data_IF_682142000472
#
_entry.id   IF_682142000472
#
_cell.length_a   1.000
_cell.length_b   1.000
_cell.length_c   1.000
_cell.angle_alpha   90.00
_cell.angle_beta   90.00
_cell.angle_gamma   90.00
#
_symmetry.space_group_name_H-M   'P 1'
#
loop_
_entity.id
_entity.type
_entity.pdbx_description
1 polymer ?
#
# COMPACT_ATOMS: atom_id res chain seq x y z
N UNK A 1 1.54 -27.04 7.61
CA UNK A 1 0.63 -27.58 6.66
C UNK A 1 1.42 -27.02 5.15
N UNK A 2 1.84 -27.58 3.96
CA UNK A 2 2.22 -27.06 2.56
C UNK A 2 1.32 -26.20 2.43
N UNK A 3 1.75 -24.89 1.76
CA UNK A 3 1.22 -23.57 1.58
C UNK A 3 0.64 -24.40 0.24
N UNK A 4 -1.29 -24.43 -0.12
CA UNK A 4 -1.99 -25.11 -1.23
C UNK A 4 -1.40 -23.74 -2.35
N UNK A 5 -1.53 -24.08 -3.56
CA UNK A 5 -1.01 -23.42 -4.59
C UNK A 5 -2.23 -22.39 -4.76
N UNK A 6 -3.35 -22.05 -4.39
CA UNK A 6 -4.14 -21.80 -4.77
C UNK A 6 -4.26 -20.30 -3.20
N UNK A 7 -3.54 -20.74 -1.93
CA UNK A 7 -3.23 -19.68 -1.09
C UNK A 7 -2.08 -18.71 -2.17
N UNK A 8 -1.28 -19.28 -2.48
CA UNK A 8 -0.22 -18.74 -3.18
C UNK A 8 -0.13 -17.85 -3.97
N UNK A 9 -1.16 -17.90 -4.85
CA UNK A 9 -1.85 -16.79 -6.01
C UNK A 9 -2.55 -15.82 -5.44
N UNK A 10 -3.09 -16.38 -4.30
CA UNK A 10 -4.23 -15.40 -3.35
C UNK A 10 -3.78 -14.26 -2.82
N UNK A 11 -2.32 -14.58 -2.05
CA UNK A 11 -1.29 -13.38 -1.36
C UNK A 11 -0.66 -12.85 -2.41
N UNK A 12 0.04 -13.19 -3.49
CA UNK A 12 0.95 -12.55 -4.64
C UNK A 12 -0.12 -11.69 -5.42
N UNK A 13 -1.44 -12.07 -5.57
CA UNK A 13 -2.42 -10.24 -6.34
C UNK A 13 -2.89 -9.80 -5.23
N UNK A 14 -2.17 -9.83 -3.99
CA UNK A 14 -2.69 -8.43 -3.33
C UNK A 14 -2.00 -7.46 -2.79
N UNK A 15 -1.73 -6.40 -3.38
CA UNK A 15 -1.17 -5.40 -3.59
C UNK A 15 0.06 -4.97 -2.18
N UNK A 16 -1.23 -5.16 -1.22
CA UNK A 16 -0.59 -4.86 0.40
C UNK A 16 0.62 -5.95 0.47
N UNK A 17 0.72 -6.94 -0.08
CA UNK A 17 1.87 -7.90 0.40
C UNK A 17 3.16 -7.12 -0.14
N UNK A 18 3.58 -6.70 -1.61
CA UNK A 18 4.84 -6.03 -2.13
C UNK A 18 4.67 -4.66 -1.33
N UNK A 19 3.50 -3.95 -0.83
CA UNK A 19 3.59 -3.05 0.15
C UNK A 19 4.45 -2.78 1.15
N UNK A 20 3.45 -3.93 2.05
CA UNK A 20 4.29 -4.19 3.58
C UNK A 20 5.82 -5.12 3.23
N UNK A 21 6.27 -5.42 2.47
CA UNK A 21 7.75 -5.75 2.22
C UNK A 21 8.51 -4.71 2.13
N UNK A 22 7.94 -3.89 1.07
CA UNK A 22 8.69 -2.50 0.81
C UNK A 22 8.74 -1.21 2.01
N UNK A 23 7.84 -1.66 2.60
CA UNK A 23 7.74 -0.41 3.97
C UNK A 23 8.90 -1.10 4.54
N UNK A 24 8.82 -2.53 5.26
CA UNK A 24 9.77 -3.16 6.05
C UNK A 24 11.43 -2.78 5.58
N UNK A 25 11.46 -2.86 4.30
CA UNK A 25 12.68 -2.69 3.81
C UNK A 25 13.45 -0.95 3.91
N UNK A 26 12.67 -0.54 3.69
CA UNK A 26 12.68 1.03 3.51
C UNK A 26 13.00 1.13 4.53
N UNK A 27 12.43 1.61 5.67
CA UNK A 27 12.08 1.72 7.29
C UNK A 27 12.94 0.75 8.06
N UNK A 28 13.57 -0.25 7.93
CA UNK A 28 14.55 -1.19 8.33
C UNK A 28 15.00 -0.67 9.65
N UNK A 29 16.37 0.55 9.00
CA UNK A 29 16.77 1.11 9.75
C UNK A 29 16.51 2.22 10.76
N UNK A 30 15.46 2.49 9.95
CA UNK A 30 14.91 3.86 11.09
C UNK A 30 13.71 2.61 12.41
N UNK A 31 13.08 1.57 12.14
CA UNK A 31 12.58 1.42 12.58
C UNK A 31 12.36 -0.13 13.56
N UNK A 32 13.99 -0.49 13.19
CA UNK A 32 14.17 -1.60 13.45
C UNK A 32 14.08 -2.86 12.77
N UNK A 33 13.47 -2.85 12.13
CA UNK A 33 12.49 -3.78 11.50
C UNK A 33 13.50 -4.78 10.62
N UNK A 34 13.06 -6.04 10.92
CA UNK A 34 13.45 -7.33 10.27
C UNK A 34 14.02 -7.50 8.90
N UNK A 35 14.96 -8.21 8.55
CA UNK A 35 15.41 -8.39 6.89
C UNK A 35 14.84 -9.43 6.78
N UNK A 36 14.55 -9.24 5.44
CA UNK A 36 13.42 -10.58 4.95
C UNK A 36 12.91 -10.26 3.75
N UNK A 37 13.12 -11.38 2.38
CA UNK A 37 12.83 -11.14 0.91
C UNK A 37 10.98 -10.72 0.86
N UNK A 38 10.77 -10.75 -0.13
CA UNK A 38 8.72 -11.02 -0.43
C UNK A 38 8.56 -11.74 -0.29
N UNK A 39 9.09 -13.35 -0.17
CA UNK A 39 9.29 -14.74 -0.37
C UNK A 39 8.94 -14.95 0.91
N UNK A 40 9.63 -14.46 1.80
CA UNK A 40 9.62 -15.05 3.05
C UNK A 40 8.31 -14.78 4.12
N UNK A 41 8.38 -13.25 3.95
CA UNK A 41 7.01 -12.75 4.07
C UNK A 41 5.52 -13.37 3.88
N UNK A 42 5.59 -13.90 2.20
CA UNK A 42 4.55 -14.56 1.55
C UNK A 42 4.60 -16.11 2.23
N UNK A 43 5.24 -16.92 2.60
CA UNK A 43 5.97 -18.16 3.31
C UNK A 43 5.11 -18.12 4.48
N UNK A 44 5.89 -17.32 5.77
CA UNK A 44 5.34 -16.92 7.03
C UNK A 44 4.09 -16.74 7.28
N UNK A 45 3.07 -15.85 5.92
CA UNK A 45 2.07 -15.69 5.96
C UNK A 45 1.11 -16.94 5.76
N UNK A 46 1.60 -17.96 4.76
CA UNK A 46 1.01 -19.29 4.21
C UNK A 46 1.02 -20.24 4.93
N UNK A 47 2.12 -20.24 6.21
CA UNK A 47 2.27 -21.25 7.33
C UNK A 47 2.36 -21.35 8.74
N UNK A 48 0.57 -20.39 8.58
CA UNK A 48 0.24 -20.50 9.91
C UNK A 48 1.05 -21.36 11.39
N UNK A 49 1.79 -20.42 12.23
CA UNK A 49 2.34 -21.23 13.44
C UNK A 49 3.47 -21.90 13.70
N UNK A 50 4.05 -21.95 12.46
CA UNK A 50 5.49 -22.86 12.20
C UNK A 50 6.46 -22.16 12.76
N UNK A 51 7.34 -22.53 12.72
CA UNK A 51 9.29 -21.82 12.98
C UNK A 51 9.09 -20.57 12.10
N UNK A 52 8.55 -20.63 10.78
CA UNK A 52 8.44 -19.35 10.19
C UNK A 52 7.22 -18.05 10.53
N UNK A 53 6.33 -18.71 11.35
CA UNK A 53 5.44 -17.87 11.86
C UNK A 53 5.80 -17.00 12.82
N UNK A 54 7.10 -17.04 13.27
CA UNK A 54 7.91 -15.98 13.68
C UNK A 54 8.38 -14.88 13.20
N UNK A 55 8.66 -14.91 12.35
CA UNK A 55 8.91 -13.68 11.24
C UNK A 55 7.66 -12.88 11.15
N UNK A 56 6.47 -13.13 11.07
CA UNK A 56 4.90 -12.22 11.36
C UNK A 56 4.92 -12.18 12.62
N UNK A 57 5.43 -12.36 13.85
CA UNK A 57 4.72 -11.88 15.36
C UNK A 57 6.07 -11.57 15.55
N UNK A 58 7.35 -11.36 15.10
CA UNK A 58 8.15 -10.43 15.52
C UNK A 58 8.37 -9.09 15.16
N UNK A 59 7.40 -9.37 13.54
CA UNK A 59 6.86 -8.15 12.67
C UNK A 59 6.25 -7.33 13.70
N UNK A 60 5.18 -7.74 13.77
CA UNK A 60 4.05 -7.18 14.51
C UNK A 60 4.63 -6.72 15.84
N UNK A 61 5.41 -7.51 16.42
CA UNK A 61 6.07 -6.69 17.78
C UNK A 61 7.13 -5.78 17.61
N UNK A 62 7.44 -4.97 16.48
CA UNK A 62 8.22 -4.28 16.18
C UNK A 62 7.44 -3.30 15.87
N UNK A 63 6.83 -3.25 14.67
CA UNK A 63 5.20 -2.07 14.53
C UNK A 63 4.78 -2.07 15.67
N UNK A 64 4.36 -2.89 16.53
CA UNK A 64 3.49 -2.37 17.97
C UNK A 64 4.72 -1.36 19.10
N UNK A 65 5.96 -1.87 19.09
CA UNK A 65 6.88 -1.20 19.97
C UNK A 65 7.10 0.05 19.86
N UNK A 66 7.13 0.86 18.26
CA UNK A 66 6.82 2.33 17.44
C UNK A 66 5.50 2.64 17.79
N UNK A 67 4.53 1.80 18.07
CA UNK A 67 3.13 2.66 18.08
C UNK A 67 2.62 2.74 19.77
N UNK A 68 3.00 2.10 20.35
CA UNK A 68 2.87 2.17 21.93
C UNK A 68 3.64 3.45 22.73
N UNK A 69 3.24 4.30 23.97
CA UNK A 69 4.06 4.63 24.52
C UNK A 69 5.37 4.05 25.35
N UNK A 70 6.07 5.03 25.38
CA UNK A 70 7.41 4.06 25.99
C UNK A 70 7.34 3.31 27.41
N UNK A 71 6.90 3.70 28.11
CA UNK A 71 6.75 3.06 29.18
C UNK A 71 6.06 1.51 29.57
N UNK A 72 5.23 1.16 28.05
CA UNK A 72 4.59 -0.23 27.95
C UNK A 72 5.61 -1.02 26.89
N UNK A 73 6.57 -0.12 26.12
CA UNK A 73 7.45 -0.98 24.95
C UNK A 73 7.98 -1.69 25.41
N UNK A 74 8.65 -2.10 26.42
CA UNK A 74 9.52 -3.36 26.98
C UNK A 74 8.68 -4.07 27.59
N UNK A 75 7.55 -4.16 27.75
CA UNK A 75 7.00 -5.43 28.28
C UNK A 75 6.32 -6.19 26.65
N UNK A 76 6.30 -6.01 25.63
CA UNK A 76 5.74 -6.73 24.77
C UNK A 76 6.68 -7.94 24.31
N UNK A 77 6.06 -8.83 23.49
CA UNK A 77 6.63 -9.80 23.33
C UNK A 77 6.16 -10.72 22.19
N UNK A 78 6.58 -11.51 21.58
CA UNK A 78 5.96 -12.43 20.91
C UNK A 78 4.64 -13.44 21.46
N UNK A 79 4.89 -13.79 22.75
CA UNK A 79 3.75 -13.95 23.43
C UNK A 79 2.87 -13.51 24.07
N UNK A 80 3.00 -11.88 24.38
CA UNK A 80 1.94 -11.46 25.05
C UNK A 80 0.95 -10.23 23.56
N UNK A 81 1.94 -10.04 22.40
CA UNK A 81 1.57 -9.37 21.70
C UNK A 81 -0.09 -9.27 21.23
N UNK A 82 -0.68 -10.20 21.03
CA UNK A 82 -2.42 -10.23 21.14
C UNK A 82 -2.92 -9.63 21.04
N UNK A 83 -2.82 -9.02 22.95
CA UNK A 83 -3.03 -8.45 23.81
C UNK A 83 -3.35 -6.83 23.40
N UNK A 84 -2.17 -6.23 23.10
CA UNK A 84 -1.58 -4.80 22.99
C UNK A 84 -2.21 -4.86 21.36
N UNK A 85 -2.12 -5.90 20.44
CA UNK A 85 -2.42 -5.58 18.95
C UNK A 85 -4.02 -5.19 18.99
N UNK A 86 -4.94 -5.89 19.60
CA UNK A 86 -6.16 -5.64 19.57
C UNK A 86 -6.60 -4.12 20.80
N UNK A 87 -5.80 -3.80 21.50
CA UNK A 87 -5.81 -2.77 22.21
C UNK A 87 -5.69 -1.56 21.01
N UNK A 88 -4.46 -1.51 20.71
CA UNK A 88 -4.21 -0.29 19.62
C UNK A 88 -5.26 -0.18 18.51
N UNK A 89 -6.20 -1.41 18.10
CA UNK A 89 -6.53 -1.51 16.62
C UNK A 89 -8.18 -0.91 17.23
N UNK A 90 -8.59 -1.45 18.51
CA UNK A 90 -9.62 -0.27 18.70
C UNK A 90 -9.58 1.09 18.91
N UNK A 91 -8.48 1.16 19.90
CA UNK A 91 -8.49 2.84 19.85
C UNK A 91 -7.67 3.39 18.35
N UNK A 92 -7.20 2.87 17.44
CA UNK A 92 -6.56 3.69 16.33
C UNK A 92 -8.33 3.84 15.24
N UNK A 93 -8.76 2.50 15.40
CA UNK A 93 -9.78 2.75 14.32
C UNK A 93 -11.18 3.15 14.76
N UNK A 94 -11.47 3.94 16.54
CA UNK A 94 -11.95 4.51 16.90
C UNK A 94 -12.02 6.21 16.55
N UNK A 95 -10.70 6.10 16.43
CA UNK A 95 -9.63 7.72 16.01
C UNK A 95 -10.25 8.05 14.70
N UNK A 96 -9.83 6.87 13.64
CA UNK A 96 -9.88 6.91 12.23
C UNK A 96 -10.95 7.27 11.69
N UNK A 97 -12.27 6.18 12.51
CA UNK A 97 -13.69 6.24 12.13
C UNK A 97 -13.56 5.24 10.79
N UNK A 98 -12.62 4.08 11.19
CA UNK A 98 -12.70 3.01 10.00
C UNK A 98 -13.11 1.81 10.76
N UNK A 99 -13.74 0.50 9.75
CA UNK A 99 -13.75 -0.61 9.98
C UNK A 99 -12.48 -1.29 11.02
N UNK A 100 -12.63 -2.14 11.81
CA UNK A 100 -11.55 -2.90 12.73
C UNK A 100 -11.13 -4.06 11.91
N UNK A 101 -9.98 -4.08 11.16
CA UNK A 101 -10.46 -6.01 11.34
C UNK A 101 -9.65 -7.00 11.81
N UNK A 102 -9.60 -6.28 13.20
CA UNK A 102 -9.14 -7.20 14.30
C UNK A 102 -10.25 -7.08 15.03
N UNK A 103 -11.23 -6.73 15.11
CA UNK A 103 -12.66 -6.80 15.89
C UNK A 103 -13.61 -8.22 16.21
N UNK A 104 -12.65 -9.38 15.85
CA UNK A 104 -13.21 -10.61 16.63
C UNK A 104 -12.73 -11.05 17.43
N UNK A 105 -12.96 -11.93 18.58
CA UNK A 105 -12.11 -12.92 20.12
C UNK A 105 -11.47 -13.72 19.24
N UNK A 106 -11.36 -13.52 17.78
CA UNK A 106 -10.30 -14.88 17.45
C UNK A 106 -8.67 -14.34 17.29
N UNK A 107 -8.05 -15.37 17.52
CA UNK A 107 -6.79 -14.71 17.70
C UNK A 107 -6.18 -14.34 16.58
N UNK A 108 -5.09 -13.86 16.32
CA UNK A 108 -4.42 -13.35 14.94
C UNK A 108 -3.93 -14.39 13.96
N UNK A 109 -3.61 -15.90 15.04
CA UNK A 109 -2.62 -16.96 14.13
C UNK A 109 -3.98 -17.63 13.08
N UNK A 110 -5.18 -17.63 14.02
CA UNK A 110 -6.59 -18.27 13.47
C UNK A 110 -7.14 -17.42 12.26
N UNK A 111 -6.82 -16.06 12.45
CA UNK A 111 -7.56 -15.60 11.15
C UNK A 111 -7.22 -16.05 9.89
N UNK A 112 -8.52 -15.78 8.87
CA UNK A 112 -8.44 -15.92 7.72
C UNK A 112 -7.20 -14.48 6.90
N UNK A 113 -6.29 -15.45 6.23
CA UNK A 113 -5.18 -14.64 5.32
C UNK A 113 -5.59 -13.45 5.14
N UNK A 114 -6.63 -13.14 4.29
CA UNK A 114 -6.45 -11.80 3.76
C UNK A 114 -6.85 -10.66 5.11
N UNK A 115 -7.60 -10.96 6.50
CA UNK A 115 -7.38 -9.99 7.48
C UNK A 115 -6.11 -10.17 8.35
N UNK A 116 -5.16 -11.30 8.16
CA UNK A 116 -3.68 -10.89 8.46
C UNK A 116 -3.22 -9.96 7.91
N UNK A 117 -3.13 -9.69 6.36
CA UNK A 117 -2.88 -9.32 5.87
C UNK A 117 -3.24 -7.79 5.88
N UNK A 118 -4.58 -7.38 6.09
CA UNK A 118 -4.90 -6.28 5.86
C UNK A 118 -4.69 -5.41 7.70
N UNK A 119 -4.52 -6.48 8.55
CA UNK A 119 -4.22 -5.99 10.07
C UNK A 119 -2.27 -5.70 9.88
N UNK A 120 -1.50 -6.49 9.35
CA UNK A 120 -0.01 -5.89 9.12
C UNK A 120 0.07 -4.63 8.15
N UNK A 121 -0.67 -4.50 7.23
CA UNK A 121 -0.76 -3.19 6.19
C UNK A 121 -1.29 -2.37 6.96
N UNK A 122 -2.50 -2.33 8.14
CA UNK A 122 -2.80 -1.09 9.00
C UNK A 122 -1.54 -0.72 10.22
N UNK A 123 -1.21 -1.99 10.63
CA UNK A 123 -0.23 -1.47 11.37
C UNK A 123 1.00 -0.57 11.06
N UNK A 124 1.64 -0.83 9.51
CA UNK A 124 2.52 0.01 9.15
C UNK A 124 1.87 1.19 8.98
N UNK A 125 0.89 1.78 8.83
CA UNK A 125 -0.02 2.96 8.54
C UNK A 125 -0.17 3.51 10.14
N UNK A 126 -0.22 3.11 10.50
CA UNK A 126 -0.19 3.31 12.29
C UNK A 126 1.00 3.76 12.99
N UNK A 127 2.18 3.00 12.23
CA UNK A 127 3.84 3.03 12.41
C UNK A 127 4.12 4.51 11.86
N UNK A 128 4.04 5.10 10.72
CA UNK A 128 4.03 6.13 10.34
C UNK A 128 3.39 7.29 10.90
N UNK A 129 2.41 6.85 12.19
CA UNK A 129 1.67 8.32 12.54
C UNK A 129 1.85 7.82 13.62
N UNK A 130 3.48 7.16 14.49
CA UNK A 130 3.33 7.48 15.60
C UNK A 130 4.19 9.07 15.87
N UNK A 131 4.94 9.39 16.72
CA UNK A 131 4.96 10.69 17.60
C UNK A 131 6.66 10.81 17.09
N UNK A 132 7.14 9.67 17.00
CA UNK A 132 8.87 9.36 16.96
C UNK A 132 9.15 9.64 15.54
N UNK A 133 8.09 8.89 14.36
CA UNK A 133 8.45 9.24 12.99
C UNK A 133 9.33 10.20 12.23
N UNK A 134 9.02 11.73 12.84
CA UNK A 134 9.32 12.90 12.53
C UNK A 134 11.16 12.58 12.64
N UNK A 135 11.21 12.08 14.22
CA UNK A 135 12.69 12.33 14.56
C UNK A 135 13.47 11.16 13.62
N UNK A 136 12.95 9.68 13.52
CA UNK A 136 13.53 8.55 12.91
C UNK A 136 13.91 8.91 11.55
N UNK A 137 13.16 9.81 10.81
CA UNK A 137 13.42 9.87 9.24
C UNK A 137 14.15 11.00 8.93
N UNK A 138 14.50 11.86 9.81
CA UNK A 138 15.09 13.25 9.43
C UNK A 138 16.54 12.96 8.57
N UNK A 139 16.88 11.71 8.46
CA UNK A 139 17.79 11.40 7.59
C UNK A 139 18.04 10.65 6.32
N UNK A 140 16.08 10.38 6.29
CA UNK A 140 15.71 9.57 4.46
C UNK A 140 15.97 10.51 4.33
N UNK A 141 16.12 10.49 3.03
CA UNK A 141 15.72 10.90 1.69
C UNK A 141 14.66 10.76 1.30
N UNK A 142 13.84 11.73 0.97
CA UNK A 142 12.62 11.78 0.57
C UNK A 142 12.47 11.39 -1.08
N UNK A 143 13.44 11.51 -1.50
CA UNK A 143 13.04 11.17 -3.40
C UNK A 143 13.23 9.16 -3.46
N UNK A 144 14.05 8.97 -2.00
CA UNK A 144 14.10 7.31 -1.43
C UNK A 144 13.06 6.74 -1.50
N UNK A 145 11.90 7.28 -0.89
CA UNK A 145 10.66 7.07 -0.41
C UNK A 145 10.00 6.50 -1.46
N UNK A 146 9.91 7.12 -2.79
CA UNK A 146 9.11 6.66 -3.93
C UNK A 146 9.30 5.62 -4.66
N UNK A 147 8.67 5.10 -4.68
CA UNK A 147 8.79 4.11 -5.37
C UNK A 147 7.95 4.11 -7.32
N UNK A 148 8.97 4.37 -7.91
CA UNK A 148 8.60 4.63 -9.05
C UNK A 148 7.96 3.66 -10.61
N UNK A 149 7.29 3.67 -11.12
CA UNK A 149 6.65 2.52 -11.92
C UNK A 149 7.58 2.26 -13.24
N UNK A 150 7.52 1.10 -13.26
CA UNK A 150 8.70 0.25 -14.27
C UNK A 150 8.44 0.79 -15.32
N UNK A 151 7.26 1.43 -15.80
CA UNK A 151 6.47 1.83 -17.23
C UNK A 151 4.86 1.91 -17.23
N UNK A 152 4.28 2.36 -18.46
CA UNK A 152 3.10 2.65 -18.43
C UNK A 152 2.64 1.32 -20.14
N UNK A 153 1.69 0.92 -20.06
CA UNK A 153 1.41 0.73 -21.17
C UNK A 153 0.01 1.86 -22.20
N UNK A 154 -0.37 1.10 -23.57
CA UNK A 154 -1.27 2.20 -24.59
C UNK A 154 -2.24 2.28 -23.14
N UNK A 155 -2.72 1.56 -22.68
CA UNK A 155 -4.12 1.95 -21.66
C UNK A 155 -3.66 2.87 -21.12
N UNK A 156 -2.38 3.32 -20.13
CA UNK A 156 -1.92 3.32 -19.36
C UNK A 156 -2.36 2.83 -18.03
N UNK A 157 -2.09 1.77 -18.18
CA UNK A 157 -2.03 0.39 -16.87
C UNK A 157 -0.39 0.95 -16.26
N UNK A 158 -0.37 0.89 -15.27
CA UNK A 158 0.88 1.48 -14.88
C UNK A 158 1.69 0.19 -14.24
N UNK A 159 2.75 -0.30 -14.55
CA UNK A 159 3.61 -1.47 -14.01
C UNK A 159 4.39 -1.43 -13.04
N UNK A 160 4.59 -2.63 -12.23
CA UNK A 160 5.34 -1.97 -11.15
C UNK A 160 6.13 -3.68 -10.58
N UNK A 161 7.40 -3.04 -10.35
CA UNK A 161 8.73 -3.90 -10.44
C UNK A 161 9.01 -4.33 -9.15
N UNK A 162 8.87 -5.46 -8.18
CA UNK A 162 9.46 -5.61 -7.04
C UNK A 162 10.39 -6.53 -6.93
N UNK A 163 11.04 -6.56 -5.68
CA UNK A 163 12.43 -7.88 -5.28
C UNK A 163 13.05 -8.59 -6.53
N UNK A 164 13.37 -8.21 -7.87
CA UNK A 164 13.43 -9.08 -8.71
C UNK A 164 12.35 -10.24 -9.62
N UNK A 165 11.56 -10.11 -8.71
CA UNK A 165 10.94 -11.51 -9.23
C UNK A 165 9.54 -11.15 -9.25
N UNK A 166 8.97 -10.09 -9.30
CA UNK A 166 7.27 -9.92 -8.80
C UNK A 166 6.92 -8.61 -9.60
N UNK A 167 6.19 -8.81 -10.48
CA UNK A 167 5.77 -7.70 -11.47
C UNK A 167 4.31 -7.64 -11.36
N UNK A 168 3.88 -6.13 -10.81
CA UNK A 168 2.21 -5.90 -10.67
C UNK A 168 1.89 -5.43 -11.95
N UNK A 169 0.70 -5.04 -12.26
CA UNK A 169 -0.15 -4.10 -12.72
C UNK A 169 -0.89 -3.52 -12.07
N UNK A 170 -1.08 -2.01 -12.47
CA UNK A 170 -2.48 -1.50 -11.83
C UNK A 170 -2.91 -0.93 -12.80
N UNK A 171 -4.54 -1.60 -12.92
CA UNK A 171 -5.31 -0.32 -13.96
C UNK A 171 -6.17 0.77 -13.37
N UNK A 172 -6.04 1.59 -13.65
CA UNK A 172 -7.31 2.81 -13.32
C UNK A 172 -8.28 2.45 -13.92
N UNK A 173 -9.29 2.38 -13.95
CA UNK A 173 -10.77 2.65 -14.23
C UNK A 173 -11.46 4.37 -14.02
N UNK A 174 -11.25 4.30 -15.48
CA UNK A 174 -11.78 5.58 -15.96
C UNK A 174 -13.44 5.33 -15.50
N UNK A 175 -13.96 6.08 -14.34
CA UNK A 175 -15.29 5.46 -14.20
C UNK A 175 -16.21 7.01 -15.38
N UNK A 176 -15.20 7.75 -15.77
CA UNK A 176 -15.65 9.04 -16.75
C UNK A 176 -16.50 8.30 -18.39
N UNK A 177 -16.19 7.50 -18.66
CA UNK A 177 -16.41 7.09 -20.17
C UNK A 177 -18.19 6.29 -20.13
N UNK A 178 -18.73 5.92 -18.98
CA UNK A 178 -19.54 5.51 -18.72
C UNK A 178 -21.02 6.34 -19.42
N UNK A 179 -20.96 7.08 -19.69
CA UNK A 179 -21.79 9.15 -19.90
C UNK A 179 -21.63 9.33 -21.54
N UNK A 180 -20.74 9.21 -21.98
CA UNK A 180 -20.40 9.80 -23.51
C UNK A 180 -21.23 9.56 -24.38
N UNK A 181 -22.29 8.53 -24.61
CA UNK A 181 -23.05 8.32 -25.73
C UNK A 181 -24.66 9.18 -25.80
N UNK A 182 -24.35 9.94 -25.79
CA UNK A 182 -25.79 10.81 -26.53
C UNK A 182 -25.04 11.67 -27.25
N UNK A 183 -25.38 11.75 -28.74
CA UNK A 183 -25.36 13.03 -29.57
C UNK A 183 -25.58 13.90 -29.39
N UNK A 184 -24.84 14.94 -30.03
CA UNK A 184 -25.62 16.27 -30.62
C UNK A 184 -24.46 16.86 -31.97
N UNK A 185 -25.07 16.38 -32.87
CA UNK A 185 -25.01 17.16 -34.60
C UNK A 185 -25.53 18.63 -34.59
N UNK A 186 -24.22 19.16 -34.88
CA UNK A 186 -24.22 20.44 -36.01
C UNK A 186 -24.27 21.76 -35.64
N UNK A 187 -23.97 22.69 -36.21
CA UNK A 187 -22.55 23.17 -37.59
C UNK A 187 -22.06 24.56 -37.30
N UNK A 188 -21.14 25.04 -38.02
CA UNK A 188 -20.79 25.74 -38.71
C UNK A 188 -20.05 27.33 -38.72
N UNK A 189 -18.63 26.79 -38.95
CA UNK A 189 -18.01 28.71 -39.62
C UNK A 189 -18.49 30.08 -39.39
N UNK A 190 -17.34 30.56 -38.93
CA UNK A 190 -16.55 31.40 -39.74
C UNK A 190 -15.34 31.89 -39.13
N UNK A 191 -14.20 31.49 -39.70
CA UNK A 191 -13.51 32.67 -39.84
C UNK A 191 -12.60 33.84 -38.72
N UNK A 192 -11.36 33.68 -38.65
CA UNK A 192 -9.95 34.91 -38.96
C UNK A 192 -10.06 35.32 -37.39
N UNK A 193 -8.28 35.38 -36.94
CA UNK A 193 -7.39 36.60 -36.57
C UNK A 193 -7.64 37.31 -35.34
N UNK A 194 -6.70 36.78 -34.48
CA UNK A 194 -5.44 37.41 -34.01
C UNK A 194 -4.57 37.19 -33.31
N UNK A 195 -3.05 36.82 -33.73
CA UNK A 195 -2.29 36.37 -33.16
C UNK A 195 -1.56 37.42 -31.98
N UNK A 196 -1.62 37.38 -30.52
CA UNK A 196 -0.57 37.65 -29.50
C UNK A 196 -1.24 37.25 -28.26
N UNK A 197 -0.90 36.46 -27.53
CA UNK A 197 -0.18 35.74 -26.22
C UNK A 197 -0.49 34.70 -26.19
N UNK A 198 0.70 33.68 -26.21
CA UNK A 198 0.63 32.16 -26.65
C UNK A 198 1.88 31.67 -25.91
N UNK A 199 2.41 32.04 -24.32
CA UNK A 199 3.37 31.53 -23.70
C UNK A 199 2.90 31.67 -22.35
N UNK A 200 2.04 32.67 -21.96
CA UNK A 200 1.53 32.58 -20.43
C UNK A 200 0.34 32.13 -20.13
N UNK A 201 -0.41 31.58 -21.55
CA UNK A 201 -1.56 30.63 -21.44
C UNK A 201 -1.33 29.06 -21.46
N UNK A 202 0.17 29.09 -21.78
CA UNK A 202 -0.05 27.45 -21.70
C UNK A 202 0.42 26.77 -20.71
N UNK A 203 1.11 27.91 -19.44
CA UNK A 203 1.57 27.83 -18.13
C UNK A 203 0.55 27.07 -17.25
N UNK A 204 -1.04 28.67 -17.32
CA UNK A 204 -1.92 28.09 -16.97
C UNK A 204 -3.10 27.09 -17.12
N UNK A 205 -2.75 26.38 -18.65
CA UNK A 205 -3.40 25.46 -18.77
C UNK A 205 -2.74 24.34 -18.46
N UNK A 206 -1.32 24.27 -17.98
CA UNK A 206 -1.02 22.65 -17.52
C UNK A 206 -0.65 23.20 -16.42
N UNK A 207 -0.78 23.96 -15.42
CA UNK A 207 -1.15 23.64 -14.00
C UNK A 207 -2.24 23.72 -13.86
N UNK A 208 -3.55 24.44 -14.16
CA UNK A 208 -5.18 23.56 -14.47
C UNK A 208 -5.08 22.60 -14.39
N UNK A 209 -4.50 21.76 -15.51
CA UNK A 209 -4.06 20.28 -16.00
C UNK A 209 -3.46 19.50 -14.74
N UNK A 210 -2.89 20.04 -14.32
CA UNK A 210 -1.72 19.16 -13.45
C UNK A 210 -2.83 19.32 -12.14
N UNK A 211 -3.24 19.54 -11.58
CA UNK A 211 -4.43 20.38 -10.70
C UNK A 211 -5.66 19.55 -11.15
N UNK A 212 -6.33 19.26 -11.94
CA UNK A 212 -7.40 18.53 -12.68
C UNK A 212 -6.34 17.16 -12.71
N UNK A 213 -5.61 16.49 -12.86
CA UNK A 213 -5.26 15.75 -12.79
C UNK A 213 -4.75 15.13 -11.30
N UNK A 214 -4.53 16.08 -10.65
CA UNK A 214 -4.12 15.65 -9.09
C UNK A 214 -5.40 14.94 -8.40
N UNK A 215 -6.76 16.36 -8.61
CA UNK A 215 -7.92 16.09 -7.96
C UNK A 215 -8.50 14.73 -8.51
N UNK A 216 -8.39 14.47 -9.66
CA UNK A 216 -8.92 13.11 -9.92
C UNK A 216 -8.32 12.20 -9.52
N UNK A 217 -7.07 11.92 -9.60
CA UNK A 217 -6.87 11.00 -8.81
C UNK A 217 -7.18 10.46 -7.23
N UNK A 218 -7.97 11.28 -6.41
CA UNK A 218 -8.67 10.84 -4.98
C UNK A 218 -9.72 9.79 -5.44
N UNK A 219 -10.28 9.92 -6.93
CA UNK A 219 -11.79 8.75 -6.86
C UNK A 219 -11.47 7.70 -8.16
N UNK A 220 -9.93 7.45 -8.37
CA UNK A 220 -10.28 6.20 -9.40
C UNK A 220 -9.88 5.12 -8.12
N UNK A 221 -10.95 4.16 -8.58
CA UNK A 221 -11.06 2.65 -7.82
C UNK A 221 -9.73 1.88 -9.02
N UNK A 222 -8.37 1.71 -8.08
CA UNK A 222 -7.54 0.97 -8.80
C UNK A 222 -7.41 -0.36 -8.67
N UNK A 223 -6.83 -1.24 -9.64
CA UNK A 223 -6.86 -3.07 -9.69
C UNK A 223 -5.27 -2.97 -9.77
N UNK A 224 -5.20 -3.91 -8.76
CA UNK A 224 -3.87 -4.98 -9.06
C UNK A 224 -3.72 -6.15 -9.47
N UNK A 225 -3.69 -6.35 -10.43
CA UNK A 225 -3.10 -7.78 -10.73
C UNK A 225 -2.05 -8.46 -11.04
N UNK A 226 -1.31 -9.32 -10.62
CA UNK A 226 0.43 -9.81 -10.49
C UNK A 226 0.29 -10.45 -12.13
N UNK A 227 1.42 -9.99 -12.55
CA UNK A 227 1.42 -10.87 -13.89
C UNK A 227 2.39 -11.51 -14.28
N UNK A 228 3.55 -11.43 -13.46
CA UNK A 228 4.54 -12.60 -13.30
C UNK A 228 4.61 -12.80 -11.88
N UNK A 229 5.55 -14.01 -11.79
CA UNK A 229 5.93 -14.47 -10.65
C UNK A 229 7.00 -15.41 -11.33
N UNK A 230 8.86 -15.42 -11.07
CA UNK A 230 9.49 -15.92 -12.02
C UNK A 230 10.04 -16.78 -10.39
N UNK A 231 9.51 -18.22 -10.67
CA UNK A 231 9.96 -19.00 -10.32
C UNK A 231 11.67 -19.85 -10.41
N UNK A 232 12.47 -19.21 -10.14
CA UNK A 232 14.12 -19.87 -10.26
C UNK A 232 13.89 -20.72 -9.71
#
# INVERSE_FOLDING_TARGET
>A
MFPTFIGILDIQSWWEVPSIAHFCSLFRAAFNLLDFDIEDLEEALLTDGGTEGRLVQELIVRLLEGCLPNDTRNDISTFNYQMFLRRLFRKKCQEYKCENPFNTDVDFELLPLRQKVEILRALCDFRLDAEDVEQSLNNLDSDSLRVEPLGHDRKNSAYWYFYGTRLYREDYIDTSNSISHKQKSKPRDKKRKRRRSRVAKEEEEEEEKKEDSLIQREGKESVWQILLTMLL
#
